data_IF_900135687406
#
_entry.id   IF_900135687406
#
_cell.length_a   1.000
_cell.length_b   1.000
_cell.length_c   1.000
_cell.angle_alpha   90.00
_cell.angle_beta   90.00
_cell.angle_gamma   90.00
#
_symmetry.space_group_name_H-M   'P 1'
#
loop_
_entity.id
_entity.type
_entity.pdbx_description
1 polymer ?
#
# COMPACT_ATOMS: atom_id res chain seq x y z
N UNK A 1 -2.56 34.24 0.62
CA UNK A 1 -3.38 34.15 2.08
C UNK A 1 -2.84 32.88 2.71
N UNK A 2 -1.96 33.17 4.17
CA UNK A 2 -1.51 32.09 4.60
C UNK A 2 -2.26 31.83 5.67
N UNK A 3 -2.20 30.15 6.48
CA UNK A 3 -2.83 29.04 6.96
C UNK A 3 -1.70 28.82 8.39
N UNK A 4 -1.99 28.84 9.53
CA UNK A 4 -1.26 28.17 10.68
C UNK A 4 -1.10 27.09 9.63
N UNK A 5 0.39 26.30 9.72
CA UNK A 5 0.68 24.92 9.43
C UNK A 5 -0.43 24.28 10.32
N UNK A 6 -0.23 24.29 11.59
CA UNK A 6 -1.13 23.24 12.97
C UNK A 6 -2.70 23.69 12.22
N UNK A 7 -3.66 24.31 12.16
CA UNK A 7 -4.89 24.63 11.34
C UNK A 7 -4.46 24.36 10.04
N UNK A 8 -3.52 24.07 8.99
CA UNK A 8 -3.77 23.55 7.89
C UNK A 8 -3.52 22.05 7.86
N UNK A 9 -2.88 21.53 8.61
CA UNK A 9 -2.24 19.85 8.57
C UNK A 9 -3.75 18.77 9.42
N UNK A 10 -4.43 19.98 9.91
CA UNK A 10 -5.65 18.92 10.89
C UNK A 10 -6.64 19.42 9.75
N UNK A 11 -7.18 20.29 8.61
CA UNK A 11 -8.29 20.83 7.94
C UNK A 11 -8.17 19.95 6.78
N UNK A 12 -6.38 19.99 5.98
CA UNK A 12 -6.44 18.57 5.39
C UNK A 12 -6.20 17.21 5.72
N UNK A 13 -6.74 17.08 6.97
CA UNK A 13 -7.23 15.70 7.64
C UNK A 13 -5.49 14.90 7.86
N UNK A 14 -4.48 15.15 7.83
CA UNK A 14 -3.30 14.71 7.94
C UNK A 14 -3.13 14.11 9.93
N UNK A 15 -4.16 15.27 10.56
CA UNK A 15 -4.10 14.35 11.92
C UNK A 15 -5.65 14.53 12.27
N UNK A 16 -6.21 13.92 13.13
CA UNK A 16 -7.39 13.31 13.34
C UNK A 16 -8.30 14.72 13.94
N UNK A 17 -7.12 15.02 14.65
CA UNK A 17 -7.91 16.16 15.74
C UNK A 17 -6.49 17.37 15.89
N UNK A 18 -7.20 19.20 15.93
CA UNK A 18 -6.31 19.88 16.18
C UNK A 18 -5.18 20.30 16.97
N UNK A 19 -5.88 19.39 18.21
CA UNK A 19 -4.89 18.85 19.33
C UNK A 19 -3.55 18.73 18.75
N UNK A 20 -3.93 17.08 18.38
CA UNK A 20 -2.46 16.57 17.72
C UNK A 20 -2.20 17.38 16.69
N UNK A 21 -2.25 18.01 15.72
CA UNK A 21 -1.84 18.70 15.11
C UNK A 21 -0.26 19.30 15.71
N UNK A 22 -1.17 20.57 16.59
CA UNK A 22 -0.10 21.35 17.63
C UNK A 22 0.81 20.64 18.59
N UNK A 23 0.36 19.39 19.31
CA UNK A 23 1.28 18.02 19.41
C UNK A 23 2.71 18.18 18.73
N UNK A 24 2.28 17.50 17.24
CA UNK A 24 3.01 17.05 16.20
C UNK A 24 4.11 18.05 15.98
N UNK A 25 3.54 19.41 15.83
CA UNK A 25 4.51 20.52 15.61
C UNK A 25 5.40 20.70 16.81
N UNK A 26 5.01 20.63 18.13
CA UNK A 26 5.72 21.42 18.92
C UNK A 26 6.77 19.68 19.68
N UNK A 27 6.31 18.00 18.65
CA UNK A 27 7.18 17.10 19.08
C UNK A 27 8.33 17.27 17.83
N UNK A 28 8.13 18.29 17.56
CA UNK A 28 8.78 18.24 15.79
C UNK A 28 9.05 17.08 14.70
N UNK A 29 7.53 16.85 14.83
CA UNK A 29 7.00 16.11 13.81
C UNK A 29 6.59 16.54 12.32
N UNK A 30 6.43 17.98 12.64
CA UNK A 30 5.99 18.96 11.34
C UNK A 30 7.61 19.68 10.55
N UNK A 31 7.69 19.53 10.04
CA UNK A 31 8.72 20.32 9.24
C UNK A 31 7.52 21.02 7.42
N UNK A 32 8.45 22.66 7.65
CA UNK A 32 8.35 22.81 6.50
C UNK A 32 9.55 23.31 5.67
N UNK A 33 9.42 23.18 4.41
CA UNK A 33 10.73 23.77 3.76
C UNK A 33 11.85 23.04 4.40
N UNK A 34 11.67 21.92 4.73
CA UNK A 34 12.92 21.00 5.90
C UNK A 34 13.45 21.76 7.34
N UNK A 35 12.54 22.82 8.02
CA UNK A 35 12.50 23.26 9.47
C UNK A 35 11.53 22.54 10.00
N UNK A 36 11.86 22.58 11.53
CA UNK A 36 10.48 22.01 12.15
C UNK A 36 9.49 23.54 12.52
N UNK A 37 8.55 23.08 12.21
CA UNK A 37 7.62 24.03 12.10
C UNK A 37 7.08 24.04 14.02
N UNK A 38 6.65 25.33 13.73
CA UNK A 38 6.01 25.73 15.30
C UNK A 38 4.42 25.88 14.80
N UNK A 39 3.68 25.60 15.42
CA UNK A 39 2.00 25.55 15.31
C UNK A 39 1.23 26.23 14.75
N UNK A 40 2.27 27.70 14.91
CA UNK A 40 1.74 28.73 14.59
C UNK A 40 2.13 29.30 13.44
N UNK A 41 3.34 28.29 12.88
CA UNK A 41 4.09 28.71 11.57
C UNK A 41 2.76 28.75 10.15
N UNK A 42 3.11 30.43 9.57
CA UNK A 42 2.19 30.04 8.45
C UNK A 42 2.61 29.17 7.34
N UNK A 43 1.73 28.68 6.32
CA UNK A 43 2.29 28.28 5.46
C UNK A 43 1.40 28.73 4.14
N UNK A 44 1.89 29.04 3.09
CA UNK A 44 1.69 29.27 1.52
C UNK A 44 1.38 28.17 0.55
N UNK A 45 0.88 28.41 -0.59
CA UNK A 45 1.23 26.99 -1.77
C UNK A 45 2.58 27.22 -2.60
N UNK A 46 2.94 26.64 -2.80
CA UNK A 46 4.29 26.18 -2.98
C UNK A 46 4.84 25.72 -1.93
N UNK A 47 4.83 25.24 -0.24
CA UNK A 47 5.40 24.87 0.30
C UNK A 47 5.59 23.64 0.57
N UNK A 48 6.57 23.25 1.14
CA UNK A 48 6.97 21.89 1.08
C UNK A 48 6.82 21.25 2.60
N UNK A 49 4.97 20.38 3.06
CA UNK A 49 5.04 20.16 4.69
C UNK A 49 5.10 18.71 4.47
N UNK A 50 6.28 18.36 5.74
CA UNK A 50 6.76 16.99 6.00
C UNK A 50 5.88 16.42 7.45
N UNK A 51 4.89 15.44 7.44
CA UNK A 51 4.65 15.57 8.84
C UNK A 51 4.33 14.00 9.06
N UNK A 52 5.41 13.30 10.12
CA UNK A 52 5.86 12.59 10.51
C UNK A 52 4.74 11.58 11.43
N UNK A 53 4.19 10.80 11.35
CA UNK A 53 2.89 10.15 12.17
C UNK A 53 2.89 8.69 12.17
N UNK A 54 3.02 7.78 13.66
CA UNK A 54 2.58 6.44 13.26
C UNK A 54 3.53 5.77 12.64
N UNK A 55 4.56 5.97 12.85
CA UNK A 55 5.52 5.27 11.53
C UNK A 55 5.74 5.71 10.40
N UNK A 56 4.83 6.56 9.73
CA UNK A 56 5.06 6.92 8.29
C UNK A 56 4.76 8.30 8.18
N UNK A 57 5.81 8.58 7.17
CA UNK A 57 6.08 9.88 6.57
C UNK A 57 5.10 10.36 5.40
N UNK A 58 4.62 11.75 5.48
CA UNK A 58 3.68 12.06 4.47
C UNK A 58 4.54 13.55 4.14
N UNK A 59 4.59 13.44 3.38
CA UNK A 59 5.25 14.83 2.12
C UNK A 59 4.60 15.04 1.39
N UNK A 60 4.12 16.78 1.74
CA UNK A 60 2.86 17.56 0.60
C UNK A 60 3.15 18.49 0.40
N UNK A 61 3.21 19.14 -0.81
CA UNK A 61 3.42 20.27 -1.20
C UNK A 61 1.52 21.14 -1.18
N UNK A 62 1.40 22.00 -1.02
CA UNK A 62 0.44 22.91 -0.39
C UNK A 62 0.15 23.47 -1.70
N UNK A 63 -1.12 22.97 -2.03
CA UNK A 63 -1.79 24.08 -2.79
C UNK A 63 -2.60 25.43 -2.97
N UNK A 64 -3.58 24.90 -1.22
CA UNK A 64 -4.18 25.73 -1.46
C UNK A 64 -4.32 25.77 0.14
N UNK A 65 -4.33 26.80 0.84
CA UNK A 65 -4.65 27.10 2.07
C UNK A 65 -5.75 26.97 3.03
N UNK A 66 -6.04 26.32 3.86
CA UNK A 66 -7.98 26.26 4.48
C UNK A 66 -7.30 25.72 5.35
N UNK A 67 -8.18 26.44 6.65
CA UNK A 67 -8.42 26.26 7.89
C UNK A 67 -9.53 25.88 8.67
N UNK A 68 -10.54 25.57 8.15
CA UNK A 68 -11.93 24.62 8.12
C UNK A 68 -11.67 23.23 7.55
N UNK A 69 -11.86 22.42 8.67
CA UNK A 69 -11.46 21.12 8.18
C UNK A 69 -12.96 20.79 7.00
N UNK A 70 -12.36 20.01 5.87
CA UNK A 70 -13.55 19.68 4.71
C UNK A 70 -12.96 18.22 4.58
N UNK A 71 -13.86 17.82 4.13
CA UNK A 71 -14.06 16.28 3.42
C UNK A 71 -12.88 15.83 2.62
N UNK A 72 -12.96 14.56 2.26
CA UNK A 72 -11.37 13.56 2.34
C UNK A 72 -11.63 14.52 0.22
N UNK A 73 -12.42 14.48 -0.16
CA UNK A 73 -12.14 14.98 -1.68
C UNK A 73 -11.82 16.42 -1.75
N UNK A 74 -12.17 17.00 -0.90
CA UNK A 74 -12.13 18.74 -1.02
C UNK A 74 -10.56 18.77 -0.17
N UNK A 75 -10.43 18.02 0.27
CA UNK A 75 -8.75 17.87 1.34
C UNK A 75 -7.52 17.73 0.39
N UNK A 76 -7.84 16.76 -0.38
CA UNK A 76 -7.47 15.97 -1.76
C UNK A 76 -7.02 17.20 -2.27
N UNK A 77 -7.76 18.36 -2.94
CA UNK A 77 -7.18 19.11 -3.78
C UNK A 77 -6.50 20.61 -3.07
N UNK A 78 -5.91 20.24 -1.76
CA UNK A 78 -5.73 21.67 -1.37
C UNK A 78 -3.71 21.20 -0.94
N UNK A 79 -4.00 19.65 -1.53
CA UNK A 79 -1.67 19.48 -1.76
C UNK A 79 -1.67 18.36 -3.04
N UNK A 80 -0.34 18.85 -3.08
CA UNK A 80 0.13 17.43 -4.11
C UNK A 80 0.99 16.53 -3.29
N UNK A 81 0.29 15.34 -2.90
CA UNK A 81 1.18 14.29 -2.49
C UNK A 81 2.44 13.55 -3.09
N UNK A 82 3.58 13.56 -2.23
CA UNK A 82 5.05 13.52 -2.85
C UNK A 82 5.27 12.42 -1.45
N UNK A 83 4.59 11.82 -1.03
CA UNK A 83 4.80 10.88 0.32
C UNK A 83 5.56 9.63 -0.47
N UNK A 84 6.95 8.98 -0.04
CA UNK A 84 7.18 8.03 -0.26
C UNK A 84 6.41 6.62 -0.36
N UNK A 85 6.30 5.55 -1.26
CA UNK A 85 5.71 4.88 -1.27
C UNK A 85 5.82 3.70 0.28
N UNK A 86 4.53 3.47 0.60
CA UNK A 86 4.57 2.81 2.19
C UNK A 86 5.35 1.53 1.39
N UNK A 87 6.27 1.39 2.66
CA UNK A 87 6.74 -0.03 2.39
C UNK A 87 5.94 -1.45 2.31
N UNK A 88 6.64 -2.30 1.59
CA UNK A 88 6.01 -3.23 0.96
C UNK A 88 5.23 -4.07 2.31
N UNK A 89 4.16 -4.35 2.00
CA UNK A 89 3.62 -5.21 3.13
C UNK A 89 4.24 -6.56 3.88
N UNK A 90 5.45 -6.99 2.69
CA UNK A 90 6.06 -8.53 3.42
C UNK A 90 7.37 -7.92 4.32
N UNK A 91 7.67 -6.59 4.48
CA UNK A 91 8.64 -5.65 5.09
C UNK A 91 8.06 -5.35 6.30
N UNK A 92 6.73 -4.90 6.46
CA UNK A 92 5.88 -4.68 7.86
C UNK A 92 4.88 -6.00 8.52
N UNK A 93 5.30 -6.98 7.44
CA UNK A 93 4.76 -8.51 8.07
C UNK A 93 5.45 -8.92 8.85
N UNK A 94 7.32 -8.51 8.33
CA UNK A 94 8.15 -9.51 8.98
C UNK A 94 8.70 -8.48 10.11
N UNK A 95 8.14 -7.79 10.30
CA UNK A 95 8.60 -6.99 11.85
C UNK A 95 8.07 -7.67 12.68
N UNK A 96 8.61 -8.34 13.98
CA UNK A 96 8.58 -8.96 15.10
C UNK A 96 7.22 -8.36 16.00
N UNK A 97 6.16 -8.95 15.77
CA UNK A 97 5.26 -8.52 16.55
C UNK A 97 5.08 -9.37 17.82
N UNK A 98 4.69 -8.30 18.88
CA UNK A 98 4.94 -9.45 20.29
C UNK A 98 3.34 -9.58 20.41
N UNK A 99 3.26 -11.00 21.28
CA UNK A 99 1.81 -11.25 21.43
C UNK A 99 1.15 -10.11 22.46
N UNK A 100 -0.26 -10.56 21.82
CA UNK A 100 -1.30 -9.53 22.40
C UNK A 100 -1.33 -9.81 24.35
N UNK A 101 -1.28 -9.01 24.74
CA UNK A 101 -1.45 -9.15 26.20
C UNK A 101 0.12 -9.85 27.08
N UNK A 102 1.18 -10.22 26.41
CA UNK A 102 2.22 -10.28 26.87
C UNK A 102 3.32 -9.37 27.36
N UNK A 103 2.41 -8.29 28.21
CA UNK A 103 3.30 -7.12 28.94
C UNK A 103 3.90 -6.40 28.31
N UNK A 104 5.24 -5.85 29.57
CA UNK A 104 6.19 -5.16 29.55
C UNK A 104 7.25 -6.17 29.45
N UNK A 105 8.15 -6.26 28.70
CA UNK A 105 9.54 -7.17 28.69
C UNK A 105 9.87 -7.58 29.70
N UNK A 106 10.06 -9.17 30.44
CA UNK A 106 10.63 -9.49 31.65
C UNK A 106 12.52 -9.14 31.58
N UNK A 107 12.75 -9.15 32.38
CA UNK A 107 14.32 -8.44 33.12
C UNK A 107 15.33 -9.74 31.81
N UNK A 108 14.90 -10.64 31.75
CA UNK A 108 15.27 -11.93 30.75
C UNK A 108 15.62 -11.72 29.44
N UNK A 109 14.31 -11.03 29.01
CA UNK A 109 14.04 -10.80 27.86
C UNK A 109 14.68 -9.41 27.52
N UNK A 110 14.56 -8.47 28.36
CA UNK A 110 15.32 -7.21 28.25
C UNK A 110 16.91 -7.48 28.09
N UNK A 111 17.90 -8.02 28.61
CA UNK A 111 18.96 -8.72 28.51
C UNK A 111 19.42 -9.51 27.83
N UNK A 112 18.28 -9.90 26.69
CA UNK A 112 18.51 -10.67 25.19
C UNK A 112 18.60 -9.48 24.12
N UNK A 113 17.81 -8.84 24.84
CA UNK A 113 17.62 -7.84 23.28
C UNK A 113 18.78 -6.50 23.76
N UNK A 114 19.66 -6.49 25.01
CA UNK A 114 20.65 -5.63 24.76
C UNK A 114 22.03 -6.58 24.13
N UNK A 115 21.75 -7.69 24.57
CA UNK A 115 22.22 -8.46 24.18
C UNK A 115 22.64 -8.14 22.26
N UNK A 116 21.55 -8.58 21.66
CA UNK A 116 21.16 -8.08 20.35
C UNK A 116 21.63 -6.79 19.84
N UNK A 117 21.36 -5.94 20.76
CA UNK A 117 21.56 -4.45 20.60
C UNK A 117 23.23 -4.35 20.43
N UNK A 118 24.41 -5.12 21.55
CA UNK A 118 25.94 -4.75 21.21
C UNK A 118 26.42 -5.75 20.40
N UNK A 119 25.90 -6.49 19.88
CA UNK A 119 26.39 -7.37 18.50
C UNK A 119 26.27 -6.83 17.75
N UNK A 120 25.82 -6.12 17.08
CA UNK A 120 25.10 -5.72 15.79
C UNK A 120 25.84 -3.87 15.25
N UNK A 121 26.75 -3.24 16.11
CA UNK A 121 27.83 -1.95 15.84
C UNK A 121 29.10 -2.82 15.60
N UNK A 122 29.70 -3.95 15.56
CA UNK A 122 30.75 -3.71 15.63
C UNK A 122 30.88 -5.07 13.48
N UNK A 123 29.74 -5.50 13.04
CA UNK A 123 29.24 -5.71 11.95
C UNK A 123 29.45 -4.65 10.38
N UNK A 124 28.98 -4.08 11.01
CA UNK A 124 28.47 -2.79 9.93
C UNK A 124 29.52 -1.52 9.51
N UNK A 125 30.71 -1.89 9.97
CA UNK A 125 31.55 -0.95 9.93
C UNK A 125 32.71 -1.63 8.44
N UNK A 126 33.08 -2.86 8.67
CA UNK A 126 33.40 -3.57 7.77
C UNK A 126 33.27 -3.72 6.29
N UNK A 127 31.78 -4.01 5.77
CA UNK A 127 31.40 -3.99 4.68
C UNK A 127 31.06 -2.90 4.19
N UNK A 128 31.83 -1.42 4.49
CA UNK A 128 31.57 -0.17 3.79
C UNK A 128 32.42 0.43 3.08
N UNK A 129 33.76 -0.67 2.88
CA UNK A 129 35.09 0.31 2.02
C UNK A 129 35.23 -0.23 1.33
N UNK A 130 34.21 -1.14 0.52
CA UNK A 130 34.80 -1.85 -0.80
C UNK A 130 34.42 -1.50 -2.42
N UNK A 131 33.79 0.26 -2.24
CA UNK A 131 33.17 0.27 -3.61
C UNK A 131 33.25 1.52 -3.53
N UNK A 132 34.65 2.73 -3.98
CA UNK A 132 35.12 3.55 -4.89
C UNK A 132 35.77 3.60 -5.61
N UNK A 133 35.45 3.65 -7.28
CA UNK A 133 35.98 3.53 -7.96
C UNK A 133 35.14 3.88 -9.64
N UNK A 134 34.97 5.10 -9.76
CA UNK A 134 34.02 5.26 -11.55
C UNK A 134 33.40 7.00 -11.33
N UNK A 135 34.64 7.06 -12.26
CA UNK A 135 34.29 8.91 -12.25
C UNK A 135 33.48 9.18 -13.79
N UNK A 136 32.23 9.83 -13.88
CA UNK A 136 32.35 10.89 -14.13
C UNK A 136 31.72 10.90 -16.22
N UNK A 137 30.55 11.67 -16.24
CA UNK A 137 30.65 12.69 -17.21
C UNK A 137 29.09 13.84 -16.85
N UNK A 138 29.14 14.92 -17.52
CA UNK A 138 27.64 15.97 -17.49
C UNK A 138 27.36 15.36 -18.29
N UNK A 139 25.95 15.43 -18.46
CA UNK A 139 25.59 16.11 -19.48
C UNK A 139 23.55 16.19 -19.27
N UNK A 140 23.30 17.65 -19.39
CA UNK A 140 21.76 18.24 -19.46
C UNK A 140 21.54 19.03 -20.42
N UNK A 141 20.58 19.33 -21.10
CA UNK A 141 19.03 18.78 -21.28
C UNK A 141 18.64 18.27 -21.97
N UNK A 142 17.01 17.41 -22.12
CA UNK A 142 16.34 17.99 -23.03
C UNK A 142 14.60 16.96 -22.25
N UNK A 143 14.30 17.99 -22.14
CA UNK A 143 12.41 17.84 -21.39
C UNK A 143 11.75 17.35 -22.34
N UNK A 144 11.09 15.56 -22.08
CA UNK A 144 10.22 14.74 -22.82
C UNK A 144 8.87 15.51 -21.70
N UNK A 145 8.00 16.18 -22.18
CA UNK A 145 6.24 16.44 -22.24
C UNK A 145 6.24 15.70 -20.99
N UNK A 146 5.30 16.07 -20.00
CA UNK A 146 4.53 16.29 -18.44
C UNK A 146 3.90 14.97 -19.38
N UNK A 147 3.99 13.59 -18.56
CA UNK A 147 2.64 12.99 -18.18
C UNK A 147 1.32 13.54 -18.25
N UNK A 148 0.29 13.12 -18.82
CA UNK A 148 -0.78 13.38 -18.43
C UNK A 148 -1.28 13.02 -17.25
N UNK A 149 -1.79 14.34 -16.62
CA UNK A 149 -2.31 14.38 -15.05
C UNK A 149 -3.39 13.19 -15.48
N UNK A 150 -3.27 12.41 -14.13
CA UNK A 150 -4.32 11.37 -14.02
C UNK A 150 -5.64 11.60 -14.05
N UNK A 151 -6.72 10.90 -14.69
CA UNK A 151 -8.23 11.44 -14.30
C UNK A 151 -8.22 11.67 -13.34
N UNK A 152 -9.22 12.38 -12.61
CA UNK A 152 -9.93 11.94 -10.84
C UNK A 152 -10.49 10.92 -11.24
N UNK A 153 -10.27 10.08 -10.38
CA UNK A 153 -10.78 8.38 -10.24
C UNK A 153 -12.59 9.36 -10.33
N UNK A 154 -13.46 7.93 -10.47
CA UNK A 154 -14.93 8.22 -10.58
C UNK A 154 -15.68 8.70 -9.46
N UNK A 155 -17.16 8.29 -9.04
CA UNK A 155 -17.27 8.91 -7.89
C UNK A 155 -17.28 7.17 -7.23
N UNK A 156 -16.64 7.16 -6.15
CA UNK A 156 -16.52 5.99 -4.61
C UNK A 156 -17.76 5.24 -5.41
N UNK A 157 -17.53 3.78 -5.08
CA UNK A 157 -19.29 3.20 -5.53
C UNK A 157 -20.26 2.87 -6.73
N UNK A 158 -19.73 3.80 -7.82
CA UNK A 158 -20.60 3.34 -8.88
C UNK A 158 -20.10 2.17 -9.44
N UNK A 159 -19.56 1.60 -8.78
CA UNK A 159 -19.33 0.21 -9.47
C UNK A 159 -19.84 -1.09 -8.79
N UNK A 160 -20.16 -2.00 -9.79
CA UNK A 160 -21.39 -3.38 -8.85
C UNK A 160 -20.78 -3.98 -7.79
N UNK A 161 -21.71 -4.37 -7.38
CA UNK A 161 -21.54 -5.08 -6.46
C UNK A 161 -21.22 -6.15 -6.47
N UNK A 162 -20.25 -6.99 -5.74
CA UNK A 162 -19.46 -8.06 -5.70
C UNK A 162 -19.70 -9.36 -5.17
N UNK A 163 -20.59 -9.40 -4.10
CA UNK A 163 -21.34 -10.20 -3.27
C UNK A 163 -20.20 -10.54 -2.20
N UNK A 164 -21.00 -10.68 -1.45
CA UNK A 164 -19.70 -12.14 -0.54
C UNK A 164 -18.71 -12.87 -1.19
N UNK A 165 -17.10 -12.60 -0.70
CA UNK A 165 -16.14 -13.06 -1.59
C UNK A 165 -15.85 -12.95 -2.93
N UNK A 166 -16.16 -11.85 -3.73
CA UNK A 166 -16.17 -12.22 -5.10
C UNK A 166 -17.76 -12.92 -5.91
N UNK A 167 -18.70 -13.38 -5.29
CA UNK A 167 -19.91 -14.34 -5.96
C UNK A 167 -19.22 -15.45 -5.68
N UNK A 168 -18.07 -15.64 -5.24
CA UNK A 168 -17.75 -17.56 -5.11
C UNK A 168 -17.67 -18.02 -3.87
N UNK A 169 -17.87 -19.42 -3.99
CA UNK A 169 -17.66 -20.36 -2.76
C UNK A 169 -16.57 -20.93 -2.43
N UNK A 170 -15.96 -21.18 -1.37
CA UNK A 170 -14.55 -22.23 -1.09
C UNK A 170 -14.35 -23.16 -2.03
N UNK A 171 -15.55 -23.91 -2.67
CA UNK A 171 -15.37 -25.42 -3.11
C UNK A 171 -15.21 -25.14 -4.71
N UNK A 172 -15.54 -23.89 -4.92
CA UNK A 172 -15.66 -23.06 -6.52
C UNK A 172 -13.84 -22.61 -6.19
N UNK A 173 -12.97 -21.81 -5.60
CA UNK A 173 -12.05 -21.42 -5.10
C UNK A 173 -11.00 -22.44 -5.33
N UNK A 174 -11.40 -23.39 -3.88
CA UNK A 174 -10.65 -24.82 -4.05
C UNK A 174 -10.18 -24.96 -5.69
N UNK A 175 -11.54 -25.96 -6.14
CA UNK A 175 -12.07 -25.95 -7.55
C UNK A 175 -11.01 -25.65 -8.46
N UNK A 176 -11.07 -24.45 -8.93
CA UNK A 176 -10.41 -23.69 -9.76
C UNK A 176 -8.97 -22.91 -10.05
N UNK A 177 -8.73 -22.90 -8.57
CA UNK A 177 -7.25 -22.75 -8.47
C UNK A 177 -6.19 -24.07 -8.17
N UNK A 178 -6.55 -25.31 -8.07
CA UNK A 178 -6.56 -26.80 -7.88
C UNK A 178 -5.06 -26.37 -6.51
N UNK A 179 -5.20 -25.83 -5.62
CA UNK A 179 -4.93 -25.78 -4.36
C UNK A 179 -4.85 -26.69 -3.11
N UNK A 180 -6.05 -27.70 -3.79
CA UNK A 180 -6.23 -28.97 -2.51
C UNK A 180 -7.58 -28.32 -1.88
N UNK A 181 -7.53 -28.49 -0.62
CA UNK A 181 -8.67 -27.95 0.06
C UNK A 181 -8.37 -26.98 0.56
N UNK A 182 -8.88 -25.91 0.93
CA UNK A 182 -8.39 -24.67 1.39
C UNK A 182 -9.96 -24.50 2.09
N UNK A 183 -9.21 -23.72 3.62
CA UNK A 183 -10.30 -23.29 4.40
C UNK A 183 -10.43 -21.51 4.33
N UNK A 184 -11.76 -21.22 4.58
CA UNK A 184 -12.03 -19.47 4.12
C UNK A 184 -11.73 -19.10 6.02
N UNK A 185 -10.53 -18.54 5.85
CA UNK A 185 -9.93 -18.20 7.31
C UNK A 185 -10.36 -16.43 7.44
N UNK A 186 -10.62 -15.19 6.02
CA UNK A 186 -10.94 -14.39 6.30
C UNK A 186 -12.54 -14.29 5.49
N UNK A 187 -13.68 -14.12 6.30
CA UNK A 187 -14.67 -14.04 5.71
C UNK A 187 -15.52 -12.67 5.96
N UNK A 188 -15.25 -11.40 5.00
CA UNK A 188 -16.34 -10.06 5.21
C UNK A 188 -16.52 -9.46 3.88
N UNK A 189 -17.24 -8.48 3.63
CA UNK A 189 -17.82 -7.60 3.11
C UNK A 189 -16.99 -7.16 1.92
N UNK A 190 -15.87 -7.26 2.09
CA UNK A 190 -14.70 -6.29 1.16
C UNK A 190 -13.35 -7.59 1.34
N UNK A 191 -13.39 -8.62 1.86
CA UNK A 191 -12.07 -9.44 1.89
C UNK A 191 -12.75 -10.93 2.23
N UNK A 192 -12.01 -11.70 1.38
CA UNK A 192 -11.89 -12.70 2.03
C UNK A 192 -10.33 -13.76 1.26
N UNK A 193 -10.47 -14.55 2.35
CA UNK A 193 -9.33 -15.27 1.84
C UNK A 193 -9.70 -16.79 2.60
N UNK A 194 -8.45 -17.54 1.85
CA UNK A 194 -8.30 -19.15 1.67
C UNK A 194 -7.24 -19.39 1.87
N UNK A 195 -6.73 -20.35 2.86
CA UNK A 195 -5.61 -21.14 3.32
C UNK A 195 -5.92 -22.15 3.53
N UNK A 196 -4.73 -23.05 3.19
CA UNK A 196 -4.09 -24.86 3.56
C UNK A 196 -4.18 -25.06 4.52
N UNK A 197 -3.91 -23.91 5.64
CA UNK A 197 -2.87 -24.25 6.99
C UNK A 197 -3.32 -23.44 7.93
N UNK A 198 -4.17 -22.68 7.88
CA UNK A 198 -4.72 -21.52 8.88
C UNK A 198 -3.30 -20.47 9.31
N UNK A 199 -2.16 -20.67 8.37
CA UNK A 199 -1.17 -19.93 9.00
C UNK A 199 -0.56 -19.06 7.67
N UNK A 200 -1.03 -19.05 6.47
CA UNK A 200 -0.24 -18.54 5.39
C UNK A 200 0.84 -18.92 4.68
N UNK A 201 1.35 -20.19 5.38
CA UNK A 201 2.99 -20.69 4.85
C UNK A 201 2.39 -21.80 3.70
N UNK A 202 1.11 -21.94 3.45
CA UNK A 202 0.84 -22.70 2.57
C UNK A 202 0.31 -22.07 0.99
N UNK A 203 -0.14 -23.02 0.16
CA UNK A 203 -1.36 -22.12 -0.64
C UNK A 203 -2.45 -21.29 -0.20
N UNK A 204 -2.22 -20.01 -0.43
CA UNK A 204 -3.70 -18.86 -0.61
C UNK A 204 -3.93 -18.38 -1.67
N UNK A 205 -5.32 -17.97 -1.57
CA UNK A 205 -5.94 -17.04 -2.76
C UNK A 205 -6.77 -15.72 -1.52
N UNK A 206 -7.21 -14.74 -2.35
CA UNK A 206 -7.45 -13.99 -1.59
C UNK A 206 -8.50 -12.82 -2.62
N UNK A 207 -9.37 -12.65 -2.69
CA UNK A 207 -9.93 -11.48 -3.08
C UNK A 207 -10.21 -9.87 -2.43
N UNK A 208 -9.90 -9.25 -2.64
CA UNK A 208 -9.91 -7.89 -2.13
C UNK A 208 -10.76 -6.55 -3.24
N UNK A 209 -11.84 -6.07 -2.66
CA UNK A 209 -12.83 -5.44 -3.07
C UNK A 209 -12.22 -4.06 -2.30
N UNK A 210 -11.47 -3.32 -3.21
CA UNK A 210 -11.56 -1.45 -2.74
C UNK A 210 -12.58 -0.75 -3.39
N UNK A 211 -13.01 0.28 -2.65
CA UNK A 211 -14.10 1.40 -3.14
C UNK A 211 -13.37 2.46 -2.67
N UNK A 212 -13.70 3.67 -4.14
CA UNK A 212 -13.05 5.02 -4.27
C UNK A 212 -11.24 5.19 -4.03
N UNK A 213 -10.68 4.04 -4.49
CA UNK A 213 -9.17 3.89 -4.68
C UNK A 213 -8.66 3.49 -6.11
N UNK A 214 -8.41 4.07 -7.32
CA UNK A 214 -8.24 4.16 -8.58
C UNK A 214 -7.36 3.21 -8.77
N UNK A 215 -7.27 2.09 -9.57
CA UNK A 215 -6.46 0.51 -9.87
C UNK A 215 -5.30 1.05 -9.80
N UNK A 216 -5.10 2.56 -10.88
CA UNK A 216 -3.47 2.92 -11.14
C UNK A 216 -2.53 3.25 -9.86
N UNK A 217 -2.89 2.93 -8.96
CA UNK A 217 -2.28 3.35 -7.42
C UNK A 217 -1.54 1.83 -7.01
N UNK A 218 -2.69 0.63 -7.31
CA UNK A 218 -1.79 -0.74 -6.97
C UNK A 218 -1.27 -1.23 -8.03
N UNK A 219 -1.39 -0.52 -9.15
CA UNK A 219 -0.67 -1.26 -10.37
C UNK A 219 0.44 -1.01 -10.01
N UNK A 220 1.00 0.56 -9.47
CA UNK A 220 2.28 0.65 -9.38
C UNK A 220 2.89 0.42 -8.52
N UNK A 221 2.23 -0.65 -7.23
CA UNK A 221 2.83 -0.90 -6.61
C UNK A 221 3.60 -2.41 -6.69
N UNK A 222 2.51 -3.34 -8.19
CA UNK A 222 2.69 -4.60 -8.14
C UNK A 222 3.88 -4.39 -9.11
N UNK A 223 4.09 -3.09 -9.89
CA UNK A 223 5.46 -2.78 -11.04
C UNK A 223 6.76 -2.99 -10.01
N UNK A 224 6.43 -2.75 -8.76
CA UNK A 224 7.81 -2.43 -8.11
C UNK A 224 7.99 -4.03 -7.42
N UNK A 225 7.09 -4.30 -7.46
CA UNK A 225 7.03 -6.05 -6.62
C UNK A 225 7.02 -7.43 -7.11
N UNK A 226 6.67 -7.27 -8.67
CA UNK A 226 6.38 -8.50 -9.46
C UNK A 226 7.66 -8.69 -10.45
N UNK A 227 7.69 -9.44 -10.78
CA UNK A 227 8.39 -9.76 -12.24
C UNK A 227 7.91 -9.66 -13.57
N UNK A 228 6.32 -9.31 -13.27
CA UNK A 228 5.44 -9.13 -14.86
C UNK A 228 4.57 -8.37 -14.46
N UNK A 229 4.23 -7.85 -14.69
CA UNK A 229 2.76 -6.76 -15.05
C UNK A 229 2.38 -5.93 -16.36
N UNK A 230 1.24 -6.62 -16.48
CA UNK A 230 0.73 -6.19 -18.21
C UNK A 230 -0.65 -6.20 -18.10
N UNK A 231 -0.92 -4.93 -18.92
CA UNK A 231 -2.50 -4.89 -19.17
C UNK A 231 -3.16 -5.67 -19.85
N UNK A 232 -4.47 -6.28 -18.91
CA UNK A 232 -5.28 -6.92 -19.32
C UNK A 232 -6.95 -6.20 -19.48
N UNK A 233 -7.73 -7.11 -20.33
CA UNK A 233 -9.45 -6.98 -20.26
C UNK A 233 -9.95 -8.22 -19.93
N UNK A 234 -10.82 -7.99 -19.24
CA UNK A 234 -11.73 -9.23 -18.62
C UNK A 234 -13.10 -8.92 -18.82
N UNK A 235 -14.02 -9.32 -19.74
CA UNK A 235 -15.82 -9.16 -20.16
C UNK A 235 -15.94 -7.75 -20.11
N UNK A 236 -14.78 -6.95 -21.28
CA UNK A 236 -14.67 -5.22 -21.85
C UNK A 236 -14.63 -4.30 -20.47
N UNK A 237 -14.03 -5.43 -18.78
CA UNK A 237 -13.19 -4.13 -18.04
C UNK A 237 -11.66 -4.17 -17.90
N UNK A 238 -11.19 -3.18 -17.81
CA UNK A 238 -9.38 -3.15 -18.20
C UNK A 238 -8.87 -3.08 -16.51
N UNK A 239 -7.91 -3.81 -16.57
CA UNK A 239 -7.51 -4.29 -15.66
C UNK A 239 -5.57 -4.61 -15.81
N UNK A 240 -5.25 -5.27 -14.40
CA UNK A 240 -3.86 -5.78 -14.81
C UNK A 240 -3.47 -7.21 -14.56
N UNK A 241 -2.83 -7.74 -15.00
CA UNK A 241 -2.17 -8.67 -14.33
C UNK A 241 -0.70 -8.85 -14.20
N UNK A 242 -0.39 -9.51 -12.47
CA UNK A 242 1.10 -9.28 -12.15
C UNK A 242 1.20 -10.70 -11.87
N UNK A 243 2.62 -11.22 -11.50
CA UNK A 243 3.29 -12.50 -11.38
C UNK A 243 4.70 -12.52 -11.20
N UNK A 244 4.83 -13.01 -9.63
CA UNK A 244 6.51 -13.34 -9.69
C UNK A 244 6.52 -14.23 -10.48
N UNK A 245 8.21 -15.10 -10.16
CA UNK A 245 8.62 -15.97 -11.15
C UNK A 245 8.41 -17.41 -10.46
N UNK A 246 7.70 -17.55 -8.88
CA UNK A 246 7.72 -18.45 -8.62
C UNK A 246 6.34 -18.89 -8.46
N UNK A 247 5.55 -18.16 -8.05
CA UNK A 247 4.52 -19.28 -7.30
C UNK A 247 3.02 -18.00 -7.06
N UNK A 248 3.06 -16.96 -7.84
CA UNK A 248 2.12 -15.67 -7.19
C UNK A 248 1.04 -15.00 -8.60
N UNK A 249 0.01 -15.32 -8.74
CA UNK A 249 -0.51 -14.47 -9.97
C UNK A 249 -1.16 -13.19 -9.23
N UNK A 250 -1.82 -12.45 -9.95
CA UNK A 250 -2.75 -11.05 -9.18
C UNK A 250 -3.42 -10.60 -10.52
N UNK A 251 -4.88 -10.53 -10.31
CA UNK A 251 -5.55 -9.47 -11.32
C UNK A 251 -6.58 -8.66 -10.55
N UNK A 252 -6.48 -7.67 -11.18
CA UNK A 252 -7.14 -6.52 -10.49
C UNK A 252 -7.93 -5.98 -11.70
N UNK A 253 -8.83 -5.36 -11.24
CA UNK A 253 -10.19 -5.28 -12.48
C UNK A 253 -10.61 -3.90 -12.23
N UNK A 254 -11.07 -3.19 -12.79
CA UNK A 254 -11.08 -1.23 -12.68
C UNK A 254 -12.81 -1.61 -13.01
N UNK A 255 -13.17 -0.75 -12.33
CA UNK A 255 -14.79 -0.65 -12.20
C UNK A 255 -15.03 1.42 -11.76
N UNK A 256 -14.00 1.93 -12.74
CA UNK A 256 -14.20 3.78 -12.54
C UNK A 256 -13.21 4.10 -11.06
N UNK A 257 -13.95 4.71 -9.92
CA UNK A 257 -12.87 4.36 -8.38
C UNK A 257 -13.12 3.07 -7.89
N UNK A 258 -13.51 2.65 -8.25
CA UNK A 258 -13.76 0.95 -7.51
C UNK A 258 -12.50 0.00 -8.14
N UNK A 259 -12.38 -1.04 -7.82
CA UNK A 259 -11.11 -1.57 -8.13
C UNK A 259 -12.13 -2.97 -7.33
N UNK A 260 -11.80 -4.58 -7.84
CA UNK A 260 -11.23 -5.73 -6.66
C UNK A 260 -9.91 -6.07 -7.21
N UNK A 261 -9.53 -7.16 -7.00
CA UNK A 261 -8.40 -8.13 -6.99
C UNK A 261 -8.57 -9.19 -6.60
N UNK A 262 -8.05 -10.14 -7.00
CA UNK A 262 -7.85 -11.97 -6.78
C UNK A 262 -6.15 -11.83 -6.77
N UNK A 263 -5.50 -12.68 -5.51
CA UNK A 263 -4.06 -12.98 -5.64
C UNK A 263 -4.44 -14.10 -5.01
N UNK A 264 -3.51 -15.40 -5.95
CA UNK A 264 -3.84 -16.59 -5.96
C UNK A 264 -1.78 -16.93 -5.44
N UNK A 265 -2.05 -17.68 -4.50
CA UNK A 265 -0.15 -17.77 -4.20
C UNK A 265 -0.18 -19.79 -3.81
N UNK A 266 0.57 -20.20 -5.16
CA UNK A 266 0.73 -22.08 -4.88
C UNK A 266 1.47 -22.04 -3.92
N UNK A 267 2.28 -21.29 -3.22
CA UNK A 267 3.17 -21.59 -2.28
C UNK A 267 4.52 -22.78 -2.64
N UNK A 268 5.74 -22.50 -2.30
CA UNK A 268 7.11 -22.77 -2.86
C UNK A 268 7.03 -24.42 -3.15
N UNK A 269 6.30 -24.90 -2.95
CA UNK A 269 6.18 -26.50 -3.04
C UNK A 269 4.75 -27.05 -4.19
N UNK A 270 4.16 -26.68 -4.76
CA UNK A 270 3.09 -26.91 -5.65
C UNK A 270 3.40 -27.45 -7.29
N UNK A 271 3.09 -28.37 -7.64
CA UNK A 271 2.99 -28.91 -9.14
C UNK A 271 3.09 -27.97 -9.84
N UNK A 272 2.22 -26.50 -10.00
CA UNK A 272 1.52 -25.51 -10.58
C UNK A 272 2.52 -24.56 -11.38
N UNK A 273 2.49 -24.88 -12.55
CA UNK A 273 3.26 -23.57 -13.16
C UNK A 273 2.46 -22.28 -12.88
N UNK A 274 3.32 -21.06 -13.03
CA UNK A 274 2.67 -20.00 -12.91
C UNK A 274 1.87 -19.61 -13.98
N UNK A 275 1.80 -20.13 -15.09
CA UNK A 275 0.94 -19.78 -16.19
C UNK A 275 -0.67 -20.56 -15.57
N UNK A 276 -0.63 -21.69 -15.20
CA UNK A 276 -2.08 -22.58 -14.47
C UNK A 276 -2.16 -21.48 -12.89
N UNK A 277 -1.27 -21.12 -12.54
CA UNK A 277 -2.20 -20.29 -11.49
C UNK A 277 -2.65 -18.28 -11.89
N UNK A 278 -2.19 -18.25 -12.59
CA UNK A 278 -2.51 -17.34 -13.34
C UNK A 278 -3.57 -16.78 -14.08
N UNK A 279 -4.34 -18.54 -14.93
CA UNK A 279 -5.20 -18.61 -15.80
C UNK A 279 -6.05 -19.15 -14.83
N UNK A 280 -6.21 -19.99 -13.17
CA UNK A 280 -7.13 -19.93 -12.41
C UNK A 280 -7.40 -18.55 -11.67
N UNK A 281 -6.14 -17.24 -11.56
CA UNK A 281 -6.87 -16.23 -11.26
C UNK A 281 -7.60 -15.27 -12.00
N UNK A 282 -7.35 -15.70 -13.59
CA UNK A 282 -8.27 -15.14 -14.39
C UNK A 282 -9.30 -15.46 -14.56
N UNK A 283 -9.99 -16.96 -14.55
CA UNK A 283 -11.48 -17.39 -14.03
C UNK A 283 -12.13 -17.01 -12.92
N UNK A 284 -11.04 -16.46 -12.01
CA UNK A 284 -12.12 -16.39 -10.37
C UNK A 284 -12.65 -14.90 -10.82
N UNK A 285 -11.85 -13.95 -11.60
CA UNK A 285 -11.77 -12.94 -11.78
C UNK A 285 -13.14 -12.38 -12.86
N UNK A 286 -12.89 -13.37 -14.20
CA UNK A 286 -14.43 -13.52 -15.03
C UNK A 286 -15.53 -13.66 -14.28
N UNK A 287 -15.42 -14.68 -13.15
CA UNK A 287 -16.92 -15.20 -12.60
C UNK A 287 -17.34 -14.05 -11.55
N UNK A 288 -16.16 -13.87 -11.06
CA UNK A 288 -16.51 -12.28 -10.20
C UNK A 288 -17.71 -11.21 -11.27
N UNK A 289 -16.64 -10.76 -12.16
CA UNK A 289 -17.82 -9.75 -12.85
C UNK A 289 -19.29 -10.48 -13.11
N UNK A 290 -18.78 -11.54 -13.34
CA UNK A 290 -20.43 -12.30 -13.77
C UNK A 290 -21.44 -12.71 -13.13
N UNK A 291 -20.97 -12.37 -11.87
CA UNK A 291 -22.10 -12.34 -10.88
C UNK A 291 -21.83 -11.56 -9.84
N UNK A 292 -21.82 -10.57 -10.68
CA UNK A 292 -21.87 -8.60 -9.52
C UNK A 292 -23.19 -8.13 -10.34
N UNK A 293 -23.88 -7.30 -9.31
CA UNK A 293 -25.56 -7.25 -9.79
C UNK A 293 -25.17 -5.31 -9.59
#
# INVERSE_FOLDING_TARGET
MSTRVDAWIWAIRLTKTRSAAGAACRGGHVRVNGATAKPAQPVVPGDEVRVRLSGRERVVEVTKTISKRVSAPMAAECYIDRSPPPPPREVVASQPRRDRGAGRPTKRERRQLDQLRGGFLIALIAALMLIVAGCSSDDTPSDPAKPPTPQAPGRAGDGPFFGECGGLTTEEVSSITRLGVLTNTIKNPSVCEWDSTGTRTGPVASFNWYRGSPIGRERATEQLSRASTTDIEIKGHRGFIAHDATAICEVGIEFGADFFEWSVSAGSNSPLTIEQVCDATRELSRLSIERAS
#
